data_IF_749128475036
#
_entry.id   IF_749128475036
#
_cell.length_a   1.000
_cell.length_b   1.000
_cell.length_c   1.000
_cell.angle_alpha   90.00
_cell.angle_beta   90.00
_cell.angle_gamma   90.00
#
_symmetry.space_group_name_H-M   'P 1'
#
loop_
_entity.id
_entity.type
_entity.pdbx_description
1 polymer ?
#
# COMPACT_ATOMS: atom_id res chain seq x y z
N UNK A 1 25.14 -7.42 -12.05
CA UNK A 1 24.86 -7.17 -10.47
C UNK A 1 23.76 -5.73 -10.15
N UNK A 2 24.30 -4.62 -11.10
CA UNK A 2 23.73 -3.45 -10.08
C UNK A 2 21.66 -3.70 -10.73
N UNK A 3 21.30 -4.48 -11.50
CA UNK A 3 19.58 -4.39 -11.47
C UNK A 3 19.55 -5.21 -10.51
N UNK A 4 20.09 -6.53 -10.07
CA UNK A 4 19.63 -7.97 -9.34
C UNK A 4 19.38 -6.95 -7.71
N UNK A 5 20.57 -6.22 -7.52
CA UNK A 5 20.63 -5.40 -6.18
C UNK A 5 19.41 -4.58 -6.62
N UNK A 6 19.08 -3.77 -7.30
CA UNK A 6 17.89 -2.90 -7.43
C UNK A 6 16.40 -3.76 -6.30
N UNK A 7 16.32 -4.30 -7.38
CA UNK A 7 15.65 -5.57 -7.16
C UNK A 7 15.06 -6.15 -5.75
N UNK A 8 16.61 -6.25 -5.61
CA UNK A 8 16.30 -6.79 -3.93
C UNK A 8 16.08 -6.13 -2.74
N UNK A 9 16.69 -4.82 -2.96
CA UNK A 9 16.02 -3.59 -2.13
C UNK A 9 14.41 -3.20 -2.36
N UNK A 10 14.07 -3.14 -3.50
CA UNK A 10 12.84 -2.94 -3.24
C UNK A 10 11.70 -4.02 -2.54
N UNK A 11 12.52 -5.79 -2.94
CA UNK A 11 11.53 -6.64 -1.97
C UNK A 11 11.67 -6.29 -0.96
N UNK A 12 13.09 -5.93 -0.71
CA UNK A 12 13.75 -5.56 1.12
C UNK A 12 12.94 -4.44 1.91
N UNK A 13 11.97 -3.37 1.06
CA UNK A 13 11.33 -2.39 1.29
C UNK A 13 10.03 -2.48 1.28
N UNK A 14 9.52 -3.10 0.61
CA UNK A 14 8.04 -3.98 0.52
C UNK A 14 8.11 -5.35 1.78
N UNK A 15 9.02 -5.82 2.13
CA UNK A 15 9.18 -6.85 3.09
C UNK A 15 8.81 -5.73 4.53
N UNK A 16 9.89 -4.94 4.26
CA UNK A 16 9.72 -3.87 5.94
C UNK A 16 8.05 -3.60 5.63
N UNK A 17 7.66 -2.73 4.90
CA UNK A 17 6.64 -2.20 4.65
C UNK A 17 5.45 -3.48 4.78
N UNK A 18 5.36 -4.19 4.80
CA UNK A 18 4.81 -5.59 5.22
C UNK A 18 4.68 -5.94 6.04
N UNK A 19 6.16 -5.99 6.70
CA UNK A 19 6.36 -6.95 8.29
C UNK A 19 6.79 -6.62 9.13
N UNK A 20 7.57 -5.18 9.02
CA UNK A 20 8.44 -4.31 9.55
C UNK A 20 9.51 -4.69 10.44
N UNK A 21 9.82 -6.11 9.26
CA UNK A 21 11.01 -7.14 10.50
C UNK A 21 12.29 -6.21 10.32
N UNK A 22 13.35 -6.25 11.06
CA UNK A 22 14.46 -5.81 10.81
C UNK A 22 15.10 -5.91 9.32
N UNK A 23 15.52 -4.81 9.17
CA UNK A 23 16.08 -4.51 7.77
C UNK A 23 17.60 -4.71 7.86
N UNK A 24 18.05 -5.71 6.99
CA UNK A 24 19.21 -6.06 6.95
C UNK A 24 20.35 -4.28 6.42
N UNK A 25 21.03 -4.00 7.57
CA UNK A 25 21.89 -2.87 7.66
C UNK A 25 22.95 -3.05 6.81
N UNK A 26 23.58 -4.17 6.75
CA UNK A 26 24.75 -4.05 6.19
C UNK A 26 24.54 -4.14 4.42
N UNK A 27 23.41 -4.50 3.58
CA UNK A 27 22.95 -4.16 2.16
C UNK A 27 22.90 -3.58 2.18
N UNK A 28 22.05 -2.57 2.89
CA UNK A 28 21.33 -1.23 2.99
C UNK A 28 22.45 -0.06 2.98
N UNK A 29 23.45 -0.02 3.82
CA UNK A 29 24.18 1.13 4.01
C UNK A 29 25.35 0.79 2.45
N UNK A 30 25.36 -0.35 2.29
CA UNK A 30 26.46 -0.18 0.93
C UNK A 30 25.77 1.00 -0.61
N UNK A 31 24.07 0.76 -0.04
CA UNK A 31 23.35 1.09 -1.28
C UNK A 31 23.63 2.79 -1.14
N UNK A 32 23.26 3.09 -0.09
CA UNK A 32 23.33 4.87 -0.21
C UNK A 32 24.63 5.55 -0.01
N UNK A 33 25.33 4.93 -0.25
CA UNK A 33 26.72 5.62 -0.58
C UNK A 33 27.02 5.45 -2.22
N UNK A 34 26.36 4.51 -2.75
CA UNK A 34 26.28 4.57 -4.37
C UNK A 34 25.52 5.26 -5.02
N UNK A 35 24.32 5.75 -4.30
CA UNK A 35 23.45 6.53 -4.22
C UNK A 35 23.11 8.12 -4.47
N UNK A 36 24.31 8.46 -3.52
CA UNK A 36 24.58 9.76 -3.70
C UNK A 36 24.34 10.68 -4.66
N UNK A 37 23.90 10.25 -5.63
CA UNK A 37 23.46 11.26 -7.13
C UNK A 37 22.76 11.09 -7.58
N UNK A 38 21.55 11.12 -6.15
CA UNK A 38 20.11 11.34 -6.28
C UNK A 38 19.46 12.83 -5.33
N UNK A 39 20.54 13.26 -4.41
CA UNK A 39 20.64 14.84 -3.90
C UNK A 39 20.50 15.52 -5.01
N UNK A 40 20.85 15.61 -6.38
CA UNK A 40 20.75 16.09 -7.60
C UNK A 40 19.48 15.87 -8.01
N UNK A 41 18.17 15.82 -7.86
CA UNK A 41 17.00 15.87 -8.94
C UNK A 41 17.40 16.59 -9.64
N UNK A 42 16.82 15.89 -11.33
CA UNK A 42 17.08 16.54 -12.40
C UNK A 42 15.93 17.82 -12.99
N UNK A 43 16.47 18.86 -14.02
CA UNK A 43 15.48 19.88 -13.72
C UNK A 43 14.32 18.95 -14.52
N UNK A 44 14.40 18.29 -15.46
CA UNK A 44 13.34 17.52 -16.14
C UNK A 44 13.96 16.02 -16.55
N UNK A 45 13.03 15.48 -15.68
CA UNK A 45 13.36 13.88 -16.48
C UNK A 45 13.34 13.44 -17.73
N UNK A 46 14.25 12.18 -18.04
CA UNK A 46 14.39 12.10 -19.47
C UNK A 46 12.87 10.80 -19.85
N UNK A 47 12.88 10.52 -18.75
CA UNK A 47 11.99 9.24 -18.98
C UNK A 47 11.30 8.84 -17.44
N UNK A 48 9.58 7.88 -18.03
CA UNK A 48 9.26 7.19 -16.72
C UNK A 48 9.95 6.92 -15.96
N UNK A 49 10.87 6.11 -16.68
CA UNK A 49 11.72 5.14 -15.41
C UNK A 49 12.85 5.69 -15.00
N UNK A 50 13.54 6.73 -15.08
CA UNK A 50 14.17 7.95 -14.23
C UNK A 50 13.20 8.24 -13.16
N UNK A 51 12.34 9.10 -13.20
CA UNK A 51 11.34 9.24 -12.22
C UNK A 51 10.61 8.63 -11.06
N UNK A 52 10.49 7.17 -11.52
CA UNK A 52 10.75 5.97 -10.59
C UNK A 52 12.20 5.73 -9.74
N UNK A 53 13.00 5.48 -10.78
CA UNK A 53 14.21 5.52 -9.63
C UNK A 53 14.61 6.57 -8.93
N UNK A 54 14.38 7.58 -9.20
CA UNK A 54 14.10 8.68 -8.56
C UNK A 54 13.41 9.07 -6.96
N UNK A 55 12.00 8.79 -7.27
CA UNK A 55 11.47 8.50 -6.00
C UNK A 55 11.49 7.52 -5.63
N UNK A 56 11.87 6.15 -5.79
CA UNK A 56 12.01 5.12 -5.08
C UNK A 56 13.65 5.30 -4.10
N UNK A 57 14.30 5.92 -4.36
CA UNK A 57 15.47 6.38 -4.00
C UNK A 57 15.07 7.30 -2.78
N UNK A 58 14.37 8.23 -3.18
CA UNK A 58 13.83 9.15 -2.10
C UNK A 58 13.07 8.66 -1.05
N UNK A 59 11.89 7.57 -1.32
CA UNK A 59 11.42 7.23 -0.27
C UNK A 59 11.89 6.12 0.58
N UNK A 60 12.90 5.21 -0.07
CA UNK A 60 14.12 4.60 0.98
C UNK A 60 15.19 5.47 1.61
N UNK A 61 15.82 6.33 1.18
CA UNK A 61 16.10 7.18 1.88
C UNK A 61 15.51 8.03 3.25
N UNK A 62 14.34 8.63 2.63
CA UNK A 62 13.70 8.85 4.12
C UNK A 62 13.29 7.90 5.12
N UNK A 63 13.32 7.09 4.91
CA UNK A 63 12.34 5.43 5.83
C UNK A 63 14.39 5.08 6.82
N UNK A 64 14.70 5.02 5.87
CA UNK A 64 16.43 4.80 6.44
C UNK A 64 16.73 5.52 6.92
N UNK A 65 16.96 6.97 7.40
CA UNK A 65 17.09 7.76 8.19
C UNK A 65 15.92 7.95 9.58
N UNK A 66 15.06 7.77 9.22
CA UNK A 66 14.21 7.91 10.39
C UNK A 66 14.09 6.73 11.11
N UNK A 67 14.08 5.72 10.75
CA UNK A 67 14.47 4.13 11.73
C UNK A 67 15.90 4.63 12.07
N UNK A 68 16.83 5.42 11.87
CA UNK A 68 18.34 5.29 12.66
C UNK A 68 18.26 6.51 13.64
N UNK A 69 17.21 7.33 13.44
CA UNK A 69 17.32 8.26 13.89
C UNK A 69 16.45 7.76 15.46
N UNK A 70 15.12 6.91 15.15
CA UNK A 70 14.43 5.96 15.87
C UNK A 70 14.83 5.37 16.77
N UNK A 71 16.21 4.56 16.18
CA UNK A 71 17.45 3.20 16.67
C UNK A 71 18.05 4.09 17.55
N UNK A 72 18.60 5.20 17.77
CA UNK A 72 19.54 6.17 17.78
C UNK A 72 19.42 6.64 19.54
N UNK A 73 18.11 6.91 19.58
CA UNK A 73 18.09 7.44 20.86
C UNK A 73 16.69 6.92 21.32
N UNK A 74 17.12 6.58 22.99
CA UNK A 74 16.46 6.29 24.05
C UNK A 74 16.40 7.38 24.97
N UNK A 75 15.87 8.65 24.30
CA UNK A 75 15.70 9.81 25.18
C UNK A 75 15.90 11.32 24.40
N UNK A 76 14.64 11.93 24.54
CA UNK A 76 14.42 13.23 24.68
C UNK A 76 15.28 14.66 23.85
N UNK A 77 15.49 13.82 22.35
CA UNK A 77 16.11 14.83 21.36
C UNK A 77 15.44 14.66 20.13
N UNK A 78 14.68 13.26 19.67
CA UNK A 78 13.94 13.11 18.60
C UNK A 78 13.20 14.31 17.78
N UNK A 79 12.63 15.02 18.26
CA UNK A 79 11.45 16.25 17.39
C UNK A 79 12.43 16.36 16.56
N UNK A 80 13.99 17.51 16.79
CA UNK A 80 14.14 18.26 16.23
C UNK A 80 15.24 17.68 14.71
N UNK A 81 15.85 16.54 14.84
CA UNK A 81 16.27 15.83 13.74
C UNK A 81 15.32 15.06 13.03
N UNK A 82 14.08 14.70 13.41
CA UNK A 82 12.94 14.01 12.49
C UNK A 82 12.55 15.62 12.18
N UNK A 83 11.99 16.44 12.38
CA UNK A 83 12.02 18.16 11.67
C UNK A 83 13.04 18.42 10.73
N UNK A 84 13.97 18.30 11.12
CA UNK A 84 15.15 18.61 9.72
C UNK A 84 14.56 17.51 9.03
N UNK A 85 14.98 16.39 8.91
CA UNK A 85 15.05 15.27 8.17
C UNK A 85 13.23 15.53 6.96
N UNK A 86 11.99 15.78 7.64
CA UNK A 86 11.10 16.19 7.10
C UNK A 86 10.96 17.26 6.24
N UNK A 87 11.98 18.48 7.08
CA UNK A 87 12.24 19.57 5.88
C UNK A 87 12.61 19.39 4.81
N UNK A 88 13.80 18.22 5.16
CA UNK A 88 14.89 17.99 3.85
C UNK A 88 13.86 17.26 2.48
N UNK A 89 12.85 16.36 3.40
CA UNK A 89 12.23 15.40 2.13
C UNK A 89 11.64 16.25 1.87
N UNK A 90 10.24 16.88 2.18
CA UNK A 90 9.64 17.96 2.06
C UNK A 90 10.05 19.19 0.56
N UNK A 91 11.55 19.58 0.46
CA UNK A 91 12.29 20.13 -0.48
C UNK A 91 12.66 19.37 -1.42
N UNK A 92 12.85 18.34 -1.31
CA UNK A 92 13.35 16.92 -3.03
C UNK A 92 12.11 16.90 -2.87
N UNK A 93 10.90 15.99 -2.71
CA UNK A 93 9.55 16.02 -3.08
C UNK A 93 9.07 16.87 -3.95
N UNK A 94 9.22 18.44 -3.74
CA UNK A 94 8.75 19.71 -4.24
C UNK A 94 9.34 19.60 -5.15
N UNK A 95 11.01 19.42 -5.82
CA UNK A 95 11.90 19.41 -6.66
C UNK A 95 11.60 18.31 -8.02
N UNK A 96 11.22 16.52 -7.26
CA UNK A 96 11.06 16.38 -8.07
C UNK A 96 9.69 16.53 -8.66
N UNK A 97 8.42 16.66 -8.21
CA UNK A 97 7.35 17.05 -8.94
C UNK A 97 7.37 17.95 -9.42
N UNK A 98 8.32 19.21 -9.55
CA UNK A 98 8.23 20.30 -10.42
C UNK A 98 9.17 19.59 -11.68
N UNK A 99 10.59 18.45 -11.48
CA UNK A 99 10.93 17.54 -12.56
C UNK A 99 9.79 16.80 -13.42
N UNK A 100 8.93 16.41 -12.71
CA UNK A 100 8.09 15.25 -13.43
C UNK A 100 6.66 16.14 -13.97
N UNK A 101 6.51 17.59 -13.47
CA UNK A 101 5.31 18.44 -14.15
C UNK A 101 5.72 18.62 -15.85
N UNK A 102 7.36 18.92 -15.31
CA UNK A 102 7.90 19.59 -16.63
C UNK A 102 8.35 18.56 -17.74
N UNK A 103 8.51 17.27 -17.49
CA UNK A 103 8.20 15.60 -18.24
C UNK A 103 7.13 15.92 -19.19
N UNK A 104 5.83 15.82 -18.33
CA UNK A 104 4.84 15.78 -18.69
C UNK A 104 4.16 16.68 -19.59
N UNK A 105 4.50 18.29 -19.65
CA UNK A 105 4.62 19.26 -20.01
C UNK A 105 4.99 18.79 -21.65
N UNK A 106 6.55 18.26 -21.53
CA UNK A 106 7.35 18.56 -22.70
C UNK A 106 7.21 17.16 -23.43
N UNK A 107 6.56 15.89 -23.19
CA UNK A 107 6.24 14.95 -23.25
C UNK A 107 4.73 14.58 -23.46
N UNK A 108 3.85 15.01 -22.90
CA UNK A 108 2.78 14.36 -22.10
C UNK A 108 1.98 13.55 -23.37
N UNK A 109 2.01 14.13 -24.35
CA UNK A 109 1.35 13.59 -25.31
C UNK A 109 2.05 13.29 -26.63
N UNK A 110 3.18 13.06 -26.28
CA UNK A 110 3.48 11.36 -27.13
C UNK A 110 3.94 10.14 -25.85
N UNK A 111 3.83 10.21 -24.88
CA UNK A 111 3.75 8.71 -23.99
C UNK A 111 3.37 8.23 -24.45
N UNK A 112 3.83 6.78 -25.06
CA UNK A 112 3.07 5.47 -25.24
C UNK A 112 1.87 5.20 -23.69
N UNK A 113 1.09 4.35 -24.33
CA UNK A 113 -0.04 3.67 -22.85
C UNK A 113 0.18 3.27 -22.03
N UNK A 114 1.95 2.75 -22.32
CA UNK A 114 2.64 1.97 -20.62
C UNK A 114 3.00 3.12 -20.29
N UNK A 115 3.72 3.82 -21.04
CA UNK A 115 4.38 5.50 -20.24
C UNK A 115 3.30 6.55 -19.46
N UNK A 116 2.26 6.61 -19.99
CA UNK A 116 0.73 7.11 -19.47
C UNK A 116 0.03 5.83 -18.30
N UNK A 117 0.47 4.22 -17.92
CA UNK A 117 -0.20 3.79 -17.01
C UNK A 117 1.47 4.41 -15.59
N UNK A 118 2.81 3.93 -15.93
CA UNK A 118 3.54 4.52 -15.30
C UNK A 118 3.24 6.05 -14.93
N UNK A 119 3.13 6.99 -15.41
CA UNK A 119 2.59 8.03 -14.97
C UNK A 119 1.42 8.72 -13.71
N UNK A 120 0.94 8.07 -14.49
CA UNK A 120 -0.51 7.78 -13.41
C UNK A 120 -0.06 7.09 -12.16
N UNK A 121 0.88 5.94 -12.11
CA UNK A 121 1.15 5.44 -10.85
C UNK A 121 1.90 6.09 -9.99
N UNK A 122 3.11 7.11 -10.67
CA UNK A 122 3.82 8.06 -10.31
C UNK A 122 3.10 9.11 -9.82
N UNK A 123 1.74 9.69 -10.32
CA UNK A 123 1.05 10.62 -9.66
C UNK A 123 0.53 10.00 -8.25
N UNK A 124 -0.16 8.91 -8.33
CA UNK A 124 -0.72 8.37 -7.18
C UNK A 124 0.57 7.96 -5.99
N UNK A 125 1.55 7.86 -6.14
CA UNK A 125 2.87 7.39 -4.89
C UNK A 125 3.08 9.53 -4.56
N UNK A 126 2.87 10.07 -5.50
CA UNK A 126 3.24 10.90 -5.52
C UNK A 126 2.26 12.09 -4.24
N UNK A 127 1.09 11.75 -4.33
CA UNK A 127 0.12 12.18 -3.54
C UNK A 127 -0.20 11.41 -2.32
N UNK A 128 0.09 10.22 -2.35
CA UNK A 128 0.14 9.04 -1.05
C UNK A 128 1.37 9.74 -0.26
N UNK A 129 2.66 9.81 -0.71
CA UNK A 129 4.08 10.86 -0.17
C UNK A 129 3.75 11.46 0.58
N UNK A 130 3.38 12.50 -0.06
CA UNK A 130 2.91 14.16 0.49
C UNK A 130 2.13 13.55 1.63
N UNK A 131 1.06 13.17 1.69
CA UNK A 131 -0.12 12.86 2.91
C UNK A 131 0.62 11.64 4.01
N UNK A 132 0.56 10.69 3.63
CA UNK A 132 0.60 9.71 4.45
C UNK A 132 2.38 9.93 5.10
N UNK A 133 3.00 9.83 4.44
CA UNK A 133 4.95 9.47 5.29
C UNK A 133 4.85 10.70 6.13
N UNK A 134 4.76 11.76 5.83
CA UNK A 134 4.99 13.52 6.19
C UNK A 134 4.17 13.91 7.47
N UNK A 135 2.90 13.26 7.49
CA UNK A 135 2.38 13.61 8.81
C UNK A 135 2.56 12.32 9.68
N UNK A 136 2.79 10.57 9.20
CA UNK A 136 3.15 9.65 10.30
C UNK A 136 4.48 10.15 10.99
N UNK A 137 5.28 10.88 10.03
CA UNK A 137 6.14 11.40 10.75
C UNK A 137 6.58 12.03 11.82
N UNK A 138 5.74 13.41 11.40
CA UNK A 138 5.65 14.42 12.20
C UNK A 138 4.78 14.19 13.55
N UNK A 139 3.95 13.35 13.62
CA UNK A 139 2.70 13.17 14.89
C UNK A 139 3.08 12.72 15.89
N UNK A 140 3.75 11.40 15.26
CA UNK A 140 4.21 9.91 16.24
C UNK A 140 3.14 9.77 17.23
N UNK A 141 2.08 8.62 16.41
CA UNK A 141 0.60 8.20 16.51
C UNK A 141 -0.47 9.45 16.18
N UNK A 142 -1.03 9.14 15.07
CA UNK A 142 -1.82 9.85 14.42
C UNK A 142 -3.54 9.68 15.39
N UNK A 143 -3.80 10.39 15.67
CA UNK A 143 -5.14 10.91 15.65
C UNK A 143 -5.44 10.20 14.63
N UNK A 144 -6.84 9.59 14.65
CA UNK A 144 -7.74 8.90 13.40
C UNK A 144 -8.13 9.63 12.47
N UNK A 145 -8.43 10.80 13.52
CA UNK A 145 -9.30 11.98 12.65
C UNK A 145 -8.64 12.50 11.88
N UNK A 146 -7.21 13.09 12.40
CA UNK A 146 -6.14 13.73 11.22
C UNK A 146 -6.16 13.23 9.94
N UNK A 147 -6.71 12.07 9.43
CA UNK A 147 -7.06 11.69 8.32
C UNK A 147 -7.82 12.11 7.54
N UNK A 148 -8.93 12.48 7.84
CA UNK A 148 -9.99 12.93 7.38
C UNK A 148 -9.99 14.15 6.28
N UNK A 149 -8.83 15.20 6.67
CA UNK A 149 -8.47 16.00 5.89
C UNK A 149 -7.78 15.51 4.44
N UNK A 150 -7.58 14.32 4.23
CA UNK A 150 -7.27 13.98 2.75
C UNK A 150 -7.89 13.48 2.46
N UNK A 151 -9.03 13.16 2.65
CA UNK A 151 -10.33 11.95 1.93
C UNK A 151 -10.65 12.57 0.39
N UNK A 152 -10.63 13.87 0.29
CA UNK A 152 -10.73 14.03 -1.50
C UNK A 152 -9.33 13.68 -2.30
N UNK A 153 -8.15 13.62 -1.50
CA UNK A 153 -7.09 13.20 -2.43
C UNK A 153 -7.02 11.24 -2.26
N UNK A 154 -7.40 11.24 -1.15
CA UNK A 154 -7.83 9.16 -1.34
C UNK A 154 -8.88 9.34 -2.32
N UNK A 155 -9.83 9.79 -2.52
CA UNK A 155 -10.92 9.52 -3.17
C UNK A 155 -10.07 9.73 -5.16
N UNK A 156 -9.23 10.71 -4.82
CA UNK A 156 -9.11 11.07 -6.45
C UNK A 156 -7.24 9.59 -6.69
N UNK A 157 -6.55 8.99 -5.54
CA UNK A 157 -5.90 8.13 -5.56
C UNK A 157 -6.69 6.66 -6.57
N UNK A 158 -7.74 6.76 -5.51
CA UNK A 158 -8.86 5.61 -6.03
C UNK A 158 -9.45 5.36 -7.15
N UNK A 159 -9.49 6.69 -7.64
CA UNK A 159 -10.37 6.93 -9.08
C UNK A 159 -8.76 7.06 -9.60
N UNK A 160 -7.51 6.76 -9.64
CA UNK A 160 -6.37 7.07 -11.05
C UNK A 160 -6.21 5.99 -10.59
N UNK A 161 -5.90 5.14 -9.70
CA UNK A 161 -5.80 3.78 -9.38
C UNK A 161 -6.97 2.71 -10.64
N UNK A 162 -8.15 3.45 -10.17
CA UNK A 162 -9.40 2.27 -10.88
C UNK A 162 -8.91 2.52 -12.58
N UNK A 163 -8.47 3.84 -12.76
CA UNK A 163 -8.32 4.38 -14.03
C UNK A 163 -6.96 3.71 -15.04
N UNK A 164 -6.02 3.36 -13.97
CA UNK A 164 -4.56 2.19 -14.25
C UNK A 164 -5.47 1.14 -14.93
N UNK A 165 -6.38 0.51 -14.02
CA UNK A 165 -6.71 -0.82 -14.49
C UNK A 165 -7.87 -0.92 -15.65
N UNK A 166 -8.90 0.05 -15.71
CA UNK A 166 -9.21 -0.07 -17.10
C UNK A 166 -8.18 0.22 -18.50
N UNK A 167 -7.57 0.94 -18.07
CA UNK A 167 -6.21 1.30 -19.34
C UNK A 167 -5.46 -0.52 -19.48
N UNK A 168 -5.05 -1.43 -18.43
CA UNK A 168 -4.38 -2.27 -18.38
C UNK A 168 -5.28 -2.98 -19.10
N UNK A 169 -6.38 -3.03 -18.92
CA UNK A 169 -7.59 -3.98 -19.56
C UNK A 169 -7.81 -3.61 -20.95
N UNK A 170 -8.05 -2.84 -21.41
CA UNK A 170 -7.98 -2.31 -23.15
C UNK A 170 -6.79 -3.10 -24.05
N UNK A 171 -5.36 -2.77 -23.12
CA UNK A 171 -4.33 -3.57 -23.65
C UNK A 171 -4.36 -4.97 -24.35
N UNK A 172 -5.12 -5.81 -22.81
CA UNK A 172 -4.97 -7.14 -23.30
C UNK A 172 -6.48 -7.48 -24.23
N UNK A 173 -7.24 -6.91 -24.43
CA UNK A 173 -8.22 -6.81 -25.47
C UNK A 173 -7.95 -6.81 -26.95
N UNK A 174 -6.76 -5.66 -27.08
CA UNK A 174 -6.26 -5.51 -28.13
C UNK A 174 -5.48 -6.44 -29.13
N UNK A 175 -4.33 -6.72 -27.68
CA UNK A 175 -3.45 -7.91 -28.32
C UNK A 175 -4.32 -9.48 -28.37
N UNK A 176 -5.15 -9.97 -28.12
CA UNK A 176 -6.04 -10.45 -28.73
C UNK A 176 -6.63 -11.39 -30.42
N UNK A 177 -6.20 -10.42 -30.84
CA UNK A 177 -6.45 -10.51 -32.15
C UNK A 177 -5.27 -11.40 -33.20
N UNK A 178 -4.35 -11.93 -32.07
CA UNK A 178 -3.42 -12.77 -32.65
C UNK A 178 -4.24 -14.50 -32.10
N UNK A 179 -4.26 -15.30 -32.71
CA UNK A 179 -5.16 -16.56 -33.01
C UNK A 179 -4.01 -17.80 -32.19
N UNK A 180 -4.22 -18.07 -31.16
CA UNK A 180 -3.94 -19.72 -31.17
C UNK A 180 -4.99 -20.19 -29.94
N UNK A 181 -5.64 -21.65 -30.69
CA UNK A 181 -6.67 -22.54 -29.98
C UNK A 181 -6.70 -23.06 -29.10
N UNK A 182 -5.95 -22.13 -28.12
CA UNK A 182 -5.54 -23.39 -26.63
C UNK A 182 -5.93 -23.05 -25.47
N UNK A 183 -6.09 -21.93 -25.25
CA UNK A 183 -6.62 -21.08 -23.97
C UNK A 183 -7.41 -20.41 -24.11
N UNK A 184 -8.68 -21.73 -23.36
CA UNK A 184 -10.46 -21.11 -23.35
C UNK A 184 -10.00 -20.16 -22.51
N UNK A 185 -10.56 -18.91 -23.17
CA UNK A 185 -10.59 -17.40 -22.13
C UNK A 185 -12.04 -17.98 -21.22
N UNK A 186 -11.45 -17.85 -19.73
CA UNK A 186 -12.58 -17.78 -18.63
C UNK A 186 -13.14 -16.44 -18.37
N UNK A 187 -14.38 -16.36 -19.09
CA UNK A 187 -14.74 -14.89 -19.31
C UNK A 187 -15.02 -14.05 -18.38
N UNK A 188 -14.21 -12.67 -18.26
CA UNK A 188 -14.33 -11.87 -17.36
C UNK A 188 -13.33 -11.69 -16.40
N UNK A 189 -12.08 -13.03 -16.47
CA UNK A 189 -10.78 -12.32 -15.44
C UNK A 189 -9.61 -12.05 -16.16
N UNK A 190 -9.60 -10.45 -15.44
CA UNK A 190 -8.26 -10.20 -15.67
C UNK A 190 -6.61 -10.62 -15.88
N UNK A 191 -5.83 -11.11 -16.63
CA UNK A 191 -4.92 -11.53 -16.80
C UNK A 191 -4.09 -10.93 -15.58
N UNK A 192 -3.41 -12.53 -14.88
CA UNK A 192 -2.54 -11.75 -13.64
C UNK A 192 -1.20 -11.20 -14.05
N UNK A 193 -0.82 -10.31 -13.25
CA UNK A 193 0.37 -9.44 -13.78
C UNK A 193 1.16 -9.26 -12.55
N UNK A 194 2.66 -9.30 -12.68
CA UNK A 194 4.14 -9.15 -12.07
C UNK A 194 4.59 -8.38 -11.98
N UNK A 195 5.17 -7.59 -11.02
CA UNK A 195 6.40 -6.29 -11.34
C UNK A 195 6.75 -6.31 -9.78
N UNK A 196 8.33 -5.96 -9.81
CA UNK A 196 8.73 -5.87 -8.25
C UNK A 196 8.59 -3.83 -8.10
N UNK A 197 8.54 -3.13 -9.13
CA UNK A 197 8.12 -1.70 -9.14
C UNK A 197 6.99 -1.33 -7.85
N UNK A 198 7.27 -0.57 -7.82
CA UNK A 198 5.95 0.34 -7.09
C UNK A 198 4.41 0.45 -7.50
N UNK A 199 3.34 -0.06 -7.62
CA UNK A 199 2.06 -0.43 -8.22
C UNK A 199 1.10 0.90 -7.56
N UNK A 200 -0.36 -0.20 -7.91
CA UNK A 200 -1.46 1.27 -7.26
C UNK A 200 -1.58 -0.17 -5.61
N UNK A 201 -0.77 -1.43 -5.32
CA UNK A 201 -1.39 -2.35 -4.07
C UNK A 201 -1.05 -1.56 -2.96
N UNK A 202 0.21 -0.84 -2.53
CA UNK A 202 0.19 -0.48 -1.50
C UNK A 202 -0.23 1.01 -1.08
N UNK A 203 -0.66 1.74 -2.00
CA UNK A 203 -1.29 2.99 -2.01
C UNK A 203 -3.22 2.90 -1.39
N UNK A 204 -3.55 1.70 -2.49
CA UNK A 204 -5.01 1.26 -2.31
C UNK A 204 -5.57 0.02 -0.69
N UNK A 205 -4.29 -0.36 -0.60
CA UNK A 205 -4.37 -0.88 1.00
C UNK A 205 -4.12 -0.33 2.29
N UNK A 206 -3.12 1.04 2.59
CA UNK A 206 -2.69 1.68 3.17
C UNK A 206 -4.55 3.04 3.10
N UNK A 207 -4.94 3.39 1.89
CA UNK A 207 -6.11 3.82 1.58
C UNK A 207 -7.71 3.18 2.39
N UNK A 208 -7.59 1.60 2.05
CA UNK A 208 -8.67 0.75 2.77
C UNK A 208 -8.61 1.10 4.26
N UNK A 209 -7.38 0.84 4.52
CA UNK A 209 -7.17 0.15 5.85
C UNK A 209 -7.18 1.53 7.30
N UNK A 210 -6.62 2.36 6.79
CA UNK A 210 -6.29 3.84 7.25
C UNK A 210 -7.85 5.05 6.79
N UNK A 211 -8.31 5.18 5.92
CA UNK A 211 -9.53 5.87 5.39
C UNK A 211 -10.50 5.73 6.63
N UNK A 212 -11.04 6.98 7.22
CA UNK A 212 -12.53 7.11 8.02
C UNK A 212 -13.92 6.60 7.10
N UNK A 213 -13.61 7.57 5.79
CA UNK A 213 -15.19 7.34 5.02
C UNK A 213 -15.05 6.05 5.01
N UNK A 214 -16.53 5.49 5.02
CA UNK A 214 -16.81 3.86 4.82
C UNK A 214 -16.88 3.68 3.08
N UNK A 215 -17.41 4.83 2.24
CA UNK A 215 -17.58 4.46 1.04
C UNK A 215 -15.79 4.44 0.16
N UNK A 216 -15.17 5.26 0.11
CA UNK A 216 -13.63 5.62 -0.14
C UNK A 216 -13.30 4.25 -0.09
N UNK A 217 -13.10 3.56 1.24
CA UNK A 217 -12.44 2.58 2.01
C UNK A 217 -12.74 1.03 1.44
N UNK A 218 -14.13 1.19 1.33
CA UNK A 218 -14.83 -0.07 0.65
C UNK A 218 -14.38 0.05 -1.19
N UNK A 219 -14.61 0.92 -1.63
CA UNK A 219 -13.94 1.26 -3.02
C UNK A 219 -12.51 1.05 -3.41
N UNK A 220 -11.62 1.42 -2.66
CA UNK A 220 -10.14 1.21 -2.44
C UNK A 220 -9.92 -0.21 -2.07
N UNK A 221 -10.57 -1.11 -1.61
CA UNK A 221 -10.68 -2.53 -1.33
C UNK A 221 -11.39 -2.94 -3.06
N UNK A 222 -12.69 -2.66 -2.90
CA UNK A 222 -12.84 -3.34 -4.17
C UNK A 222 -11.90 -3.24 -5.86
N UNK A 223 -11.30 -2.05 -5.61
CA UNK A 223 -10.16 -2.22 -6.75
C UNK A 223 -9.16 -2.84 -6.61
N UNK A 224 -8.62 -3.25 -5.44
CA UNK A 224 -7.62 -4.09 -4.67
C UNK A 224 -8.30 -5.41 -5.37
N UNK A 225 -9.59 -5.76 -4.98
CA UNK A 225 -10.41 -7.48 -5.81
C UNK A 225 -9.80 -7.35 -7.57
N UNK A 226 -10.40 -6.64 -7.63
CA UNK A 226 -10.44 -6.43 -9.50
C UNK A 226 -9.30 -6.30 -9.86
N UNK A 227 -7.96 -5.87 -8.81
CA UNK A 227 -6.56 -5.52 -9.91
C UNK A 227 -6.01 -6.92 -10.55
N UNK A 228 -6.23 -7.92 -9.85
CA UNK A 228 -5.30 -9.20 -10.75
C UNK A 228 -4.05 -8.88 -10.43
N UNK A 229 -3.39 -8.18 -9.72
CA UNK A 229 -1.98 -7.69 -9.67
C UNK A 229 -0.99 -8.81 -8.30
N UNK A 230 0.11 -8.63 -8.79
CA UNK A 230 1.14 -9.00 -7.87
C UNK A 230 2.52 -8.21 -8.25
N UNK A 231 3.09 -6.95 -6.87
CA UNK A 231 3.97 -6.43 -6.35
C UNK A 231 4.63 -6.20 -5.92
N UNK A 232 6.31 -7.21 -6.56
CA UNK A 232 6.76 -7.90 -5.55
C UNK A 232 6.11 -8.92 -4.73
N UNK A 233 6.22 -8.61 -3.06
CA UNK A 233 5.92 -9.14 -1.89
C UNK A 233 4.35 -9.09 -1.89
N UNK A 234 3.67 -8.04 -2.73
CA UNK A 234 2.24 -7.51 -2.52
C UNK A 234 1.28 -7.90 -3.35
N UNK A 235 0.37 -9.00 -2.57
CA UNK A 235 -0.90 -9.69 -3.85
C UNK A 235 -2.03 -8.72 -3.37
N UNK A 236 -2.77 -8.16 -4.33
CA UNK A 236 -3.88 -7.87 -4.81
C UNK A 236 -4.79 -7.94 -4.43
N UNK A 237 -5.36 -9.15 -4.39
CA UNK A 237 -6.31 -10.23 -3.54
C UNK A 237 -6.22 -10.48 -2.47
N UNK A 238 -5.01 -10.57 -2.06
CA UNK A 238 -4.66 -11.08 -0.41
C UNK A 238 -5.08 -9.75 0.31
N UNK A 239 -4.47 -8.29 -0.75
CA UNK A 239 -4.43 -7.21 0.43
C UNK A 239 -5.86 -6.91 0.12
N UNK A 240 -6.78 -6.98 -0.55
CA UNK A 240 -8.06 -7.08 -0.55
C UNK A 240 -8.98 -7.27 0.40
N UNK A 241 -8.58 -9.07 0.98
CA UNK A 241 -9.23 -9.78 2.08
C UNK A 241 -8.92 -9.12 3.09
N UNK A 242 -7.43 -9.00 3.17
CA UNK A 242 -7.06 -8.15 4.40
C UNK A 242 -7.36 -6.95 4.83
N UNK A 243 -8.01 -5.96 3.86
CA UNK A 243 -8.48 -4.75 4.15
C UNK A 243 -9.95 -4.95 4.05
N UNK A 244 -11.06 -5.60 3.46
CA UNK A 244 -11.96 -6.67 4.24
C UNK A 244 -12.63 -7.23 5.84
N UNK A 245 -11.46 -7.57 5.74
CA UNK A 245 -11.32 -8.37 7.35
C UNK A 245 -11.09 -6.48 8.71
N UNK A 246 -9.74 -6.06 8.06
CA UNK A 246 -9.67 -4.50 8.87
C UNK A 246 -11.23 -3.92 9.04
N UNK A 247 -11.65 -3.43 7.92
CA UNK A 247 -13.08 -2.86 7.61
C UNK A 247 -14.14 -3.84 8.46
N UNK A 248 -14.36 -4.97 8.44
CA UNK A 248 -15.06 -5.29 8.97
C UNK A 248 -15.24 -5.80 10.58
N UNK A 249 -13.72 -5.85 11.26
CA UNK A 249 -13.68 -5.49 12.64
C UNK A 249 -13.97 -4.74 13.27
N UNK A 250 -13.27 -3.35 12.51
CA UNK A 250 -13.93 -1.95 13.32
C UNK A 250 -15.06 -1.67 13.04
N UNK A 251 -15.96 -2.09 11.65
CA UNK A 251 -17.52 -1.65 11.75
C UNK A 251 -18.09 -2.58 12.89
N UNK A 252 -17.62 -4.15 13.54
CA UNK A 252 -18.44 -4.72 14.06
C UNK A 252 -18.12 -4.19 15.30
N UNK A 253 -16.74 -3.86 15.98
CA UNK A 253 -16.64 -2.99 17.24
C UNK A 253 -17.48 -1.40 17.31
N UNK A 254 -17.53 -0.96 16.02
CA UNK A 254 -18.69 0.25 16.40
C UNK A 254 -20.07 0.14 17.23
N UNK A 255 -20.17 -1.06 15.64
CA UNK A 255 -21.71 -1.38 16.07
C UNK A 255 -22.04 -2.53 17.48
N UNK A 256 -21.15 -2.87 17.65
CA UNK A 256 -21.30 -4.15 19.11
C UNK A 256 -20.85 -3.66 20.42
N UNK A 257 -21.22 -2.14 20.60
CA UNK A 257 -20.72 -1.32 22.04
C UNK A 257 -19.80 -2.08 23.14
N UNK A 258 -18.85 -2.91 22.41
CA UNK A 258 -17.96 -3.54 23.22
C UNK A 258 -16.40 -2.89 23.36
N UNK A 259 -16.54 -1.23 23.19
CA UNK A 259 -15.22 -0.48 23.64
C UNK A 259 -14.97 -0.78 24.74
N UNK A 260 -15.58 -0.73 25.79
CA UNK A 260 -15.04 -0.74 27.18
C UNK A 260 -14.25 -1.62 27.46
N UNK A 261 -14.55 -2.99 26.60
CA UNK A 261 -13.62 -3.90 27.24
C UNK A 261 -12.30 -4.18 26.18
N UNK A 262 -11.92 -3.11 25.29
CA UNK A 262 -11.09 -3.01 24.57
C UNK A 262 -9.45 -2.70 25.27
N UNK A 263 -9.66 -2.34 26.63
CA UNK A 263 -8.11 -2.26 27.40
C UNK A 263 -7.33 -3.09 27.34
N UNK A 264 -7.91 -4.75 26.95
CA UNK A 264 -6.98 -5.78 26.46
C UNK A 264 -7.59 -6.61 25.23
N UNK A 265 -6.02 -6.52 24.07
CA UNK A 265 -5.58 -6.72 22.87
C UNK A 265 -6.32 -8.14 22.33
N UNK A 266 -6.40 -8.92 23.98
CA UNK A 266 -7.08 -10.14 23.74
C UNK A 266 -8.56 -10.63 23.39
N UNK A 267 -9.11 -9.19 23.32
CA UNK A 267 -10.33 -9.27 23.09
C UNK A 267 -10.89 -8.70 21.91
N UNK A 268 -9.71 -8.22 21.60
CA UNK A 268 -9.59 -8.30 19.81
C UNK A 268 -9.64 -9.38 18.73
N UNK A 269 -8.53 -10.09 19.51
CA UNK A 269 -8.12 -11.66 19.08
C UNK A 269 -9.56 -12.66 19.36
N UNK A 270 -9.91 -12.40 20.33
CA UNK A 270 -11.36 -13.40 20.12
C UNK A 270 -12.38 -12.73 18.92
N UNK A 271 -12.42 -11.72 19.07
CA UNK A 271 -13.47 -10.87 18.41
C UNK A 271 -13.18 -11.02 16.85
N UNK A 272 -12.02 -11.38 16.25
CA UNK A 272 -11.96 -11.01 14.79
C UNK A 272 -11.93 -12.91 14.62
N UNK A 273 -11.56 -14.09 15.65
CA UNK A 273 -11.95 -15.23 15.32
C UNK A 273 -13.37 -15.28 15.06
N UNK A 274 -14.21 -14.57 16.26
CA UNK A 274 -15.67 -14.61 15.94
C UNK A 274 -16.19 -14.00 14.75
N UNK A 275 -15.48 -12.93 14.50
CA UNK A 275 -15.57 -12.30 13.14
C UNK A 275 -15.74 -12.89 12.04
N UNK A 276 -14.48 -14.31 11.66
CA UNK A 276 -14.51 -15.16 11.16
C UNK A 276 -15.88 -15.86 10.33
N UNK A 277 -16.74 -16.22 11.68
CA UNK A 277 -17.91 -17.31 11.37
C UNK A 277 -18.86 -16.22 11.15
N UNK A 278 -19.05 -14.64 11.70
CA UNK A 278 -19.95 -13.64 11.56
C UNK A 278 -19.83 -13.20 10.15
N UNK A 279 -18.84 -13.08 9.70
CA UNK A 279 -18.13 -12.24 8.20
C UNK A 279 -18.96 -13.15 6.82
N UNK A 280 -19.07 -14.75 6.55
CA UNK A 280 -19.97 -15.68 6.53
C UNK A 280 -21.44 -15.52 6.40
N UNK A 281 -21.73 -14.91 7.76
CA UNK A 281 -23.41 -14.78 8.00
C UNK A 281 -23.54 -13.33 7.19
N UNK A 282 -22.44 -12.60 7.33
CA UNK A 282 -23.52 -11.00 6.99
C UNK A 282 -23.00 -11.25 5.53
N UNK A 283 -23.13 -11.78 4.31
CA UNK A 283 -23.55 -11.92 3.43
C UNK A 283 -25.34 -12.45 2.89
N UNK A 284 -25.85 -12.72 4.19
CA UNK A 284 -26.64 -13.55 4.55
C UNK A 284 -28.12 -13.10 5.24
N UNK A 285 -27.30 -11.52 5.98
CA UNK A 285 -28.33 -10.99 6.60
C UNK A 285 -28.53 -9.53 6.63
N UNK A 286 -28.83 -8.83 5.81
CA UNK A 286 -29.07 -7.39 6.08
C UNK A 286 -28.52 -6.84 7.04
N UNK A 287 -27.62 -6.79 7.86
CA UNK A 287 -27.41 -5.77 9.02
C UNK A 287 -26.97 -4.26 8.85
N UNK A 288 -27.16 -3.99 10.23
CA UNK A 288 -26.65 -2.07 9.41
C UNK A 288 -25.43 -1.85 8.99
N UNK A 289 -25.43 -1.11 8.72
CA UNK A 289 -24.38 -0.60 7.60
C UNK A 289 -23.42 1.07 7.82
N UNK A 290 -22.46 0.84 8.50
CA UNK A 290 -21.79 2.28 8.80
C UNK A 290 -21.58 3.29 7.47
N UNK A 291 -21.99 4.02 7.43
CA UNK A 291 -22.69 4.90 6.05
C UNK A 291 -21.51 6.29 6.83
N UNK A 292 -21.30 6.25 7.92
CA UNK A 292 -20.22 7.93 7.98
C UNK A 292 -19.36 7.72 8.77
N UNK A 293 -18.01 8.08 8.50
CA UNK A 293 -16.78 8.49 9.33
C UNK A 293 -16.74 8.17 10.48
N UNK A 294 -17.94 8.79 11.15
CA UNK A 294 -17.97 9.02 12.71
C UNK A 294 -18.75 7.86 13.44
N UNK A 295 -19.39 6.93 12.58
CA UNK A 295 -20.28 5.86 12.87
C UNK A 295 -18.93 4.86 13.39
N UNK A 296 -17.55 5.10 13.48
CA UNK A 296 -16.84 4.19 13.78
C UNK A 296 -15.80 4.89 14.26
N UNK A 297 -15.60 4.61 16.35
CA UNK A 297 -14.74 5.66 16.92
C UNK A 297 -13.57 5.11 17.12
N UNK A 298 -12.98 6.31 17.49
CA UNK A 298 -11.36 6.30 17.17
C UNK A 298 -10.55 4.63 18.17
N UNK A 299 -11.35 4.32 18.88
CA UNK A 299 -11.09 3.08 19.80
C UNK A 299 -11.16 1.86 19.00
N UNK A 300 -12.18 1.67 18.01
CA UNK A 300 -12.77 1.02 17.16
C UNK A 300 -11.36 0.84 16.20
N UNK A 301 -10.71 1.93 15.76
CA UNK A 301 -10.08 1.82 14.69
C UNK A 301 -8.46 1.20 15.07
N UNK A 302 -8.02 0.17 14.26
CA UNK A 302 -7.18 -0.61 14.03
C UNK A 302 -5.51 0.31 13.01
N UNK A 303 -5.58 1.15 14.21
CA UNK A 303 -3.97 2.13 13.65
C UNK A 303 -3.07 1.31 12.53
N UNK A 304 -2.99 -0.21 12.98
CA UNK A 304 -1.60 -1.08 12.58
C UNK A 304 -2.34 -2.11 12.19
N UNK A 305 -2.50 -2.76 10.68
CA UNK A 305 -2.82 -3.75 10.84
C UNK A 305 -1.87 -4.19 9.39
N UNK A 306 -1.34 -5.27 9.21
CA UNK A 306 -0.64 -5.42 7.98
C UNK A 306 -0.81 -7.43 7.62
N UNK A 307 -0.86 -7.66 6.25
CA UNK A 307 -0.75 -8.97 5.93
C UNK A 307 0.80 -9.87 6.15
N UNK A 308 1.00 -10.74 6.50
CA UNK A 308 2.44 -11.68 6.70
C UNK A 308 1.81 -13.13 5.94
N UNK A 309 2.79 -13.75 5.32
CA UNK A 309 3.02 -14.99 4.35
C UNK A 309 4.15 -15.66 5.24
N UNK A 310 2.91 -17.03 5.61
CA UNK A 310 3.96 -18.48 6.00
C UNK A 310 3.84 -19.00 4.14
N UNK A 311 4.88 -19.38 3.42
CA UNK A 311 5.04 -19.06 2.01
C UNK A 311 5.41 -20.53 2.32
N UNK A 312 5.97 -21.50 3.20
CA UNK A 312 6.07 -22.96 3.73
C UNK A 312 4.66 -23.78 3.59
N UNK A 313 3.72 -23.05 4.37
CA UNK A 313 2.94 -23.90 4.68
C UNK A 313 1.26 -22.96 3.56
N UNK A 314 2.02 -22.15 2.58
CA UNK A 314 0.81 -21.52 2.19
C UNK A 314 -0.29 -20.98 2.89
N UNK A 315 -0.06 -20.22 3.96
CA UNK A 315 -0.71 -19.68 4.46
C UNK A 315 -0.33 -18.03 4.42
N UNK A 316 -1.61 -17.33 5.03
CA UNK A 316 -1.82 -15.81 4.97
C UNK A 316 -2.20 -15.29 6.73
N UNK A 317 -1.81 -14.50 6.84
CA UNK A 317 -2.19 -13.92 8.50
C UNK A 317 -2.55 -12.29 8.45
N UNK A 318 -3.57 -12.21 8.99
CA UNK A 318 -3.17 -10.19 9.59
C UNK A 318 -2.75 -10.53 10.70
N UNK A 319 -1.56 -9.71 10.81
CA UNK A 319 -1.12 -8.76 12.07
C UNK A 319 -2.11 -8.12 12.25
N UNK A 320 -2.54 -7.54 13.88
CA UNK A 320 -3.19 -6.77 14.15
C UNK A 320 -2.36 -6.03 15.43
N UNK A 321 -2.14 -4.59 15.79
CA UNK A 321 -1.19 -3.82 16.07
C UNK A 321 0.27 -3.89 16.25
N UNK A 322 0.93 -3.64 17.12
CA UNK A 322 2.70 -3.21 17.31
C UNK A 322 3.69 -4.69 18.21
N UNK A 323 2.09 -5.43 18.35
CA UNK A 323 2.85 -6.27 19.11
C UNK A 323 3.27 -7.91 18.17
N UNK A 324 4.18 -8.69 18.68
CA UNK A 324 4.19 -9.90 18.32
C UNK A 324 3.31 -11.09 18.77
N UNK A 325 2.25 -11.20 18.09
CA UNK A 325 1.32 -12.32 18.93
C UNK A 325 0.08 -12.23 18.03
N UNK A 326 -0.50 -11.05 18.12
CA UNK A 326 -2.37 -11.58 17.38
C UNK A 326 -2.25 -11.77 15.65
N UNK A 327 -2.78 -12.76 15.59
CA UNK A 327 -2.54 -13.24 13.96
C UNK A 327 -3.97 -13.32 14.40
N UNK A 328 -4.42 -13.46 12.46
CA UNK A 328 -5.97 -13.76 12.39
C UNK A 328 -5.57 -14.32 11.29
N UNK A 329 -6.09 -15.68 10.66
CA UNK A 329 -5.82 -16.26 9.74
C UNK A 329 -6.40 -15.46 8.40
N UNK A 330 -5.84 -15.28 7.65
CA UNK A 330 -6.68 -14.82 6.22
C UNK A 330 -7.45 -15.68 5.69
N UNK A 331 -8.72 -15.91 5.68
CA UNK A 331 -9.03 -17.52 4.66
C UNK A 331 -9.37 -17.02 3.30
N UNK A 332 -7.97 -17.87 2.51
CA UNK A 332 -7.68 -17.52 1.32
C UNK A 332 -8.38 -18.99 0.72
N UNK A 333 -9.58 -18.67 0.03
CA UNK A 333 -9.79 -19.84 -0.93
C UNK A 333 -8.86 -20.35 -2.49
N UNK A 334 -8.11 -20.60 -1.67
CA UNK A 334 -7.16 -21.13 -2.85
C UNK A 334 -6.09 -19.54 -3.56
N UNK A 335 -4.81 -19.96 -3.30
CA UNK A 335 -4.06 -19.09 -4.25
C UNK A 335 -3.69 -19.21 -5.56
N UNK A 336 -5.02 -19.27 -6.31
CA UNK A 336 -5.30 -20.08 -7.54
C UNK A 336 -4.56 -18.59 -8.46
N UNK A 337 -4.14 -17.56 -7.86
CA UNK A 337 -4.21 -15.99 -9.28
C UNK A 337 -2.56 -16.64 -9.57
N UNK A 338 -1.80 -17.22 -9.27
CA UNK A 338 -0.38 -16.97 -8.97
C UNK A 338 0.83 -17.58 -8.32
N UNK A 339 0.81 -18.57 -7.67
CA UNK A 339 1.15 -19.35 -6.64
C UNK A 339 1.04 -20.85 -7.61
N UNK A 340 0.13 -21.07 -8.64
CA UNK A 340 0.06 -22.35 -9.43
C UNK A 340 0.50 -22.05 -10.68
N UNK A 341 2.02 -21.64 -10.63
CA UNK A 341 2.61 -21.61 -11.96
C UNK A 341 3.45 -23.00 -12.18
N UNK A 342 2.76 -23.33 -11.55
CA UNK A 342 3.18 -25.26 -11.65
C UNK A 342 2.05 -26.00 -11.65
N UNK A 343 1.41 -25.68 -13.11
CA UNK A 343 1.03 -27.16 -13.23
C UNK A 343 0.84 -27.27 -14.96
#
# INVERSE_FOLDING_TARGET
MRNLRKILIRLQNQAWVLTRADIDKPLLNATLAEDARYDEIPHIFSSIAEAYDFFESLIFRFYHELNEIANMNMGHTTSGAVNYLLTCYESLAKRWTEALDRFEQSRGQLLTHKEHIGLKILRIHQKYSQFVRLDHGRIGRTDPSSWDKYDSIFEDIVSQASSVLDMTGDSIHISSMSSTPSDKIIEGQLKPSFSVSMGIVAPLYDIATLCRDPSIRRRAMNVLRSASRQEGLLNSHVSAVAAEMVIGLEENLALGGGLNDLKDFTSVAALALESEQQLQQRHQQGHRSIRRSFEVPDAARLSLAYPSFDTVNRKAFLNIGDMKGTQVKIPLPAMTAMLDMER
#
